data_IF_895217969180
#
_entry.id   IF_895217969180
#
_cell.length_a   1.000
_cell.length_b   1.000
_cell.length_c   1.000
_cell.angle_alpha   90.00
_cell.angle_beta   90.00
_cell.angle_gamma   90.00
#
_symmetry.space_group_name_H-M   'P 1'
#
loop_
_entity.id
_entity.type
_entity.pdbx_description
1 polymer ?
#
# COMPACT_ATOMS: atom_id res chain seq x y z
N UNK A 1 -15.34 -19.31 2.38
CA UNK A 1 -14.30 -18.21 1.51
C UNK A 1 -15.28 -17.36 0.59
N UNK A 2 -16.45 -17.85 -0.33
CA UNK A 2 -16.77 -16.79 -0.99
C UNK A 2 -17.28 -15.22 -0.17
N UNK A 3 -18.31 -15.59 0.86
CA UNK A 3 -18.78 -14.88 1.72
C UNK A 3 -17.99 -13.25 2.57
N UNK A 4 -16.30 -13.99 2.89
CA UNK A 4 -14.90 -13.01 3.55
C UNK A 4 -15.05 -12.19 2.15
N UNK A 5 -14.69 -12.96 0.93
CA UNK A 5 -14.52 -11.91 -0.15
C UNK A 5 -15.51 -11.38 -0.51
N UNK A 6 -16.56 -10.90 -0.36
CA UNK A 6 -17.74 -10.36 -0.59
C UNK A 6 -18.01 -9.10 0.67
N UNK A 7 -17.72 -9.43 1.88
CA UNK A 7 -17.40 -8.45 2.94
C UNK A 7 -16.36 -7.68 2.72
N UNK A 8 -15.36 -8.32 2.18
CA UNK A 8 -13.83 -7.66 1.90
C UNK A 8 -14.04 -6.11 1.38
N UNK A 9 -14.67 -6.61 -0.38
CA UNK A 9 -14.62 -5.79 -1.48
C UNK A 9 -15.96 -4.97 -0.84
N UNK A 10 -17.06 -5.28 -0.73
CA UNK A 10 -18.53 -4.31 -0.20
C UNK A 10 -17.77 -3.49 1.15
N UNK A 11 -16.99 -3.57 1.96
CA UNK A 11 -16.34 -2.44 3.03
C UNK A 11 -15.48 -1.80 2.88
N UNK A 12 -14.97 -1.64 1.39
CA UNK A 12 -14.20 -0.70 0.89
C UNK A 12 -12.34 -1.14 0.99
N UNK A 13 -12.29 -2.63 1.47
CA UNK A 13 -10.92 -3.53 1.15
C UNK A 13 -10.22 -2.81 2.64
N UNK A 14 -10.71 -2.43 4.00
CA UNK A 14 -10.32 -1.68 4.86
C UNK A 14 -9.82 -2.78 6.00
N UNK A 15 -8.92 -3.07 6.04
CA UNK A 15 -7.87 -3.55 6.81
C UNK A 15 -6.62 -3.33 8.06
N UNK A 16 -5.98 -3.44 8.82
CA UNK A 16 -5.08 -3.87 9.32
C UNK A 16 -3.89 -4.50 8.52
N UNK A 17 -2.95 -4.13 8.13
CA UNK A 17 -1.36 -5.40 7.91
C UNK A 17 -0.68 -5.40 9.06
N UNK A 18 -0.86 -4.09 10.19
CA UNK A 18 0.09 -4.82 11.33
C UNK A 18 1.15 -3.70 11.21
N UNK A 19 1.89 -3.42 12.96
CA UNK A 19 2.74 -2.32 12.58
C UNK A 19 2.16 -1.02 12.72
N UNK A 20 1.26 -0.96 12.95
CA UNK A 20 0.39 0.74 12.80
C UNK A 20 0.19 0.82 11.32
N UNK A 21 -0.03 0.17 10.36
CA UNK A 21 -0.45 0.62 8.73
C UNK A 21 -1.66 -0.64 8.52
N UNK A 22 -2.34 0.43 7.95
CA UNK A 22 -3.99 -0.42 7.73
C UNK A 22 -4.30 0.34 5.93
N UNK A 23 -4.57 -0.83 5.58
CA UNK A 23 -4.78 -0.81 3.89
C UNK A 23 -6.95 -0.63 3.65
N UNK A 24 -6.53 0.10 1.99
CA UNK A 24 -8.04 0.21 2.68
C UNK A 24 -8.09 0.35 0.61
N UNK A 25 -9.61 0.62 -0.21
CA UNK A 25 -9.90 1.03 -1.20
C UNK A 25 -10.12 2.63 -1.43
N UNK A 26 -10.28 3.56 -2.43
CA UNK A 26 -10.71 4.45 -2.20
C UNK A 26 -12.38 4.56 -1.15
N UNK A 27 -12.36 6.13 -0.21
CA UNK A 27 -12.83 5.82 0.36
C UNK A 27 -13.99 7.45 0.23
N UNK A 28 -15.19 7.60 0.65
CA UNK A 28 -16.19 8.58 0.31
C UNK A 28 -15.45 9.95 1.28
N UNK A 29 -15.65 11.02 1.19
CA UNK A 29 -14.86 11.78 2.32
C UNK A 29 -15.68 11.85 3.45
N UNK A 30 -16.87 11.45 3.86
CA UNK A 30 -17.29 11.12 4.72
C UNK A 30 -16.99 9.66 5.78
N UNK A 31 -16.70 8.50 4.93
CA UNK A 31 -16.74 7.38 5.59
C UNK A 31 -14.92 7.53 5.54
N UNK A 32 -14.11 8.80 4.87
CA UNK A 32 -12.81 8.92 5.21
C UNK A 32 -12.75 9.68 6.46
N UNK A 33 -13.28 10.72 7.31
CA UNK A 33 -13.31 11.19 7.93
C UNK A 33 -13.76 10.70 9.12
N UNK A 34 -14.33 9.56 9.16
CA UNK A 34 -14.85 8.77 10.41
C UNK A 34 -13.99 8.01 10.07
N UNK A 35 -13.60 7.50 9.38
CA UNK A 35 -12.08 6.41 9.28
C UNK A 35 -11.33 7.07 9.99
N UNK A 36 -10.51 8.30 10.09
CA UNK A 36 -9.38 8.78 10.74
C UNK A 36 -9.49 8.82 12.05
N UNK A 37 -10.63 9.49 12.53
CA UNK A 37 -11.27 9.71 13.98
C UNK A 37 -11.31 8.50 14.84
N UNK A 38 -11.88 7.01 13.80
CA UNK A 38 -12.13 5.79 14.60
C UNK A 38 -10.62 5.14 14.72
N UNK A 39 -9.91 5.32 13.67
CA UNK A 39 -8.30 4.45 13.61
C UNK A 39 -7.71 5.48 14.20
N UNK A 40 -7.60 6.65 14.71
CA UNK A 40 -6.54 7.93 14.85
C UNK A 40 -5.58 7.94 13.84
N UNK A 41 -5.77 7.47 12.40
CA UNK A 41 -5.06 8.01 11.46
C UNK A 41 -3.81 9.36 11.61
N UNK A 42 -2.93 9.21 11.07
CA UNK A 42 -1.98 10.43 11.44
C UNK A 42 -1.26 10.16 10.04
N UNK A 43 -1.51 9.64 8.65
CA UNK A 43 -1.28 10.16 7.54
C UNK A 43 -2.28 8.83 6.60
N UNK A 44 -1.82 9.51 5.35
CA UNK A 44 -2.74 9.01 4.19
C UNK A 44 -1.38 8.75 2.85
N UNK A 45 -1.31 7.47 2.32
CA UNK A 45 -0.64 7.45 1.05
C UNK A 45 -1.26 7.07 -0.12
N UNK A 46 -1.84 7.71 -0.58
CA UNK A 46 -2.56 7.42 -2.04
C UNK A 46 -1.82 7.14 -2.98
N UNK A 47 -2.13 6.10 -3.34
CA UNK A 47 -1.29 5.22 -4.51
C UNK A 47 -1.39 5.82 -5.89
N UNK A 48 -2.64 6.37 -5.94
CA UNK A 48 -3.31 6.75 -7.48
C UNK A 48 -2.41 8.14 -7.89
N UNK A 49 -1.73 8.85 -7.10
CA UNK A 49 -1.03 10.21 -7.90
C UNK A 49 -1.61 11.59 -6.98
N UNK A 50 -0.88 12.13 -7.64
CA UNK A 50 -1.86 13.63 -7.75
C UNK A 50 -2.64 13.56 -8.78
N UNK A 51 -4.05 14.66 -8.29
CA UNK A 51 -4.62 14.84 -9.08
C UNK A 51 -5.59 16.18 -9.21
N UNK A 52 -4.98 16.93 -8.96
CA UNK A 52 -5.01 18.83 -9.10
C UNK A 52 -6.66 19.07 -9.70
N UNK A 53 -6.99 18.53 -10.97
CA UNK A 53 -8.33 18.74 -11.41
C UNK A 53 -9.74 17.72 -11.37
N UNK A 54 -9.23 16.37 -10.08
CA UNK A 54 -10.40 15.87 -9.90
C UNK A 54 -10.92 15.95 -8.20
N UNK A 55 -12.31 15.74 -8.87
CA UNK A 55 -13.14 16.35 -7.26
C UNK A 55 -12.45 15.06 -6.03
N UNK A 56 -12.95 14.03 -6.54
CA UNK A 56 -12.40 12.75 -5.47
C UNK A 56 -11.07 13.34 -4.55
N UNK A 57 -9.89 13.86 -5.28
CA UNK A 57 -8.56 14.00 -4.87
C UNK A 57 -8.28 15.46 -4.52
N UNK A 58 -9.35 16.86 -4.61
CA UNK A 58 -9.23 17.80 -3.97
C UNK A 58 -10.23 17.28 -2.50
N UNK A 59 -11.42 16.44 -2.84
CA UNK A 59 -12.14 16.25 -0.94
C UNK A 59 -11.69 15.27 -0.17
N UNK A 60 -10.39 14.48 -0.65
CA UNK A 60 -9.97 13.47 0.02
C UNK A 60 -8.64 14.47 0.69
N UNK A 61 -7.56 15.25 0.11
CA UNK A 61 -6.80 16.49 0.91
C UNK A 61 -7.82 17.34 1.65
N UNK A 62 -8.80 17.77 1.28
CA UNK A 62 -9.87 18.51 2.07
C UNK A 62 -9.77 18.12 3.62
N UNK A 63 -10.35 16.62 3.25
CA UNK A 63 -10.56 16.07 4.62
C UNK A 63 -9.37 15.99 5.60
N UNK A 64 -7.76 15.20 4.95
CA UNK A 64 -7.01 15.23 5.37
C UNK A 64 -6.51 16.34 6.07
N UNK A 65 -6.46 17.45 5.43
CA UNK A 65 -5.96 18.75 5.48
C UNK A 65 -6.86 18.93 6.87
N UNK A 66 -8.58 19.12 7.27
CA UNK A 66 -9.10 19.37 8.04
C UNK A 66 -9.65 18.69 9.56
N UNK A 67 -8.46 17.25 9.55
CA UNK A 67 -8.40 16.29 10.39
C UNK A 67 -6.42 16.35 11.10
N UNK A 68 -6.25 17.54 10.38
CA UNK A 68 -4.16 17.68 10.77
C UNK A 68 -3.24 16.26 10.23
N UNK A 69 -4.26 15.44 9.79
CA UNK A 69 -3.08 14.05 8.68
C UNK A 69 -2.19 14.47 7.64
N UNK A 70 -1.58 13.71 7.71
CA UNK A 70 -0.43 14.09 6.54
C UNK A 70 -1.09 13.35 5.16
N UNK A 71 -0.89 13.85 4.73
CA UNK A 71 -1.03 13.82 2.89
C UNK A 71 -0.09 13.27 1.79
N UNK A 72 0.26 12.04 1.76
CA UNK A 72 1.07 11.68 0.66
C UNK A 72 0.82 11.21 -0.46
N UNK A 73 1.32 11.09 -1.58
CA UNK A 73 0.61 11.13 -2.78
C UNK A 73 2.29 10.41 -3.72
N UNK A 74 1.74 8.96 -4.20
CA UNK A 74 3.07 8.52 -4.94
C UNK A 74 1.58 8.37 -5.90
N UNK A 75 2.28 7.88 -7.35
CA UNK A 75 1.88 7.72 -8.86
C UNK A 75 2.61 6.59 -9.11
N UNK A 76 1.13 5.47 -8.58
CA UNK A 76 2.03 4.15 -9.37
C UNK A 76 1.35 3.90 -10.00
N UNK A 77 1.61 3.18 -11.11
CA UNK A 77 0.99 2.83 -12.07
C UNK A 77 0.48 1.52 -12.01
N UNK A 78 -1.25 1.22 -11.98
CA UNK A 78 -1.52 0.00 -11.90
C UNK A 78 -1.43 -1.20 -12.95
N UNK A 79 -0.63 -0.79 -14.08
CA UNK A 79 -0.65 -1.26 -15.68
C UNK A 79 1.21 -1.47 -15.73
N UNK A 80 1.44 -0.96 -15.18
CA UNK A 80 3.29 -1.18 -15.32
C UNK A 80 4.30 -1.41 -14.13
N UNK A 81 5.00 -2.45 -13.96
CA UNK A 81 5.84 -2.70 -12.83
C UNK A 81 6.70 -1.54 -12.23
N UNK A 82 6.60 -1.19 -11.32
CA UNK A 82 7.38 -0.40 -10.49
C UNK A 82 8.60 -0.86 -10.55
N UNK A 83 9.91 0.11 -10.87
CA UNK A 83 10.94 -0.14 -10.66
C UNK A 83 11.60 -0.26 -9.53
N UNK A 84 12.94 -1.12 -9.43
CA UNK A 84 13.56 -1.68 -7.90
C UNK A 84 13.62 -0.33 -6.88
N UNK A 85 13.62 1.11 -7.67
CA UNK A 85 13.91 2.37 -7.09
C UNK A 85 12.58 2.82 -6.34
N UNK A 86 11.61 3.11 -7.10
CA UNK A 86 10.58 3.58 -7.04
C UNK A 86 9.61 2.64 -5.75
N UNK A 87 10.25 1.12 -5.64
CA UNK A 87 10.01 -0.08 -4.67
C UNK A 87 10.43 0.49 -3.33
N UNK A 88 11.55 0.97 -3.14
CA UNK A 88 12.94 1.17 -2.11
C UNK A 88 12.75 2.55 -1.65
N UNK A 89 11.77 3.51 -2.68
CA UNK A 89 11.24 4.80 -2.19
C UNK A 89 10.03 4.76 -1.33
N UNK A 90 9.13 3.71 -2.29
CA UNK A 90 7.57 3.72 -1.14
C UNK A 90 8.05 2.75 0.12
N UNK A 91 8.95 2.27 0.16
CA UNK A 91 9.14 1.23 1.61
C UNK A 91 9.84 2.31 2.51
N UNK A 92 10.67 3.71 1.96
CA UNK A 92 10.79 4.33 2.94
C UNK A 92 10.35 5.31 3.42
N UNK A 93 9.35 5.86 2.56
CA UNK A 93 7.99 6.91 2.51
C UNK A 93 7.34 6.09 3.79
N UNK A 94 7.07 4.61 3.41
CA UNK A 94 5.80 3.87 4.45
C UNK A 94 6.77 3.52 5.99
N UNK A 95 7.46 3.84 6.02
CA UNK A 95 8.53 3.34 7.28
C UNK A 95 8.57 4.92 8.25
N UNK A 96 8.85 6.18 7.49
CA UNK A 96 8.78 7.38 7.67
C UNK A 96 7.99 7.91 8.14
N UNK A 97 6.15 7.21 7.43
CA UNK A 97 5.65 8.04 7.46
C UNK A 97 4.88 8.01 9.08
N UNK A 98 3.79 8.84 9.60
CA UNK A 98 3.20 8.80 11.25
C UNK A 98 2.18 8.04 10.68
N UNK A 99 2.34 7.07 12.15
CA UNK A 99 1.38 5.83 12.53
C UNK A 99 0.36 6.17 13.10
N UNK A 100 -1.11 5.61 12.74
CA UNK A 100 -1.27 4.91 11.85
C UNK A 100 -1.91 5.27 10.56
N UNK A 101 -0.79 4.73 9.53
CA UNK A 101 -0.73 5.24 8.19
C UNK A 101 -2.03 4.32 7.50
N UNK A 102 -2.37 4.90 6.88
CA UNK A 102 -3.67 4.61 5.94
C UNK A 102 -3.20 4.52 4.57
N UNK A 103 -3.23 3.30 4.06
CA UNK A 103 -2.47 3.11 2.70
C UNK A 103 -3.76 2.75 1.47
N UNK A 104 -4.06 3.77 0.64
CA UNK A 104 -5.00 3.23 -0.66
C UNK A 104 -4.49 3.17 -2.02
N UNK A 105 -5.74 2.74 -2.73
CA UNK A 105 -5.45 3.11 -4.17
C UNK A 105 -7.08 3.22 -4.40
N UNK A 106 -7.51 2.67 -5.71
CA UNK A 106 -8.74 2.61 -6.13
C UNK A 106 -10.00 1.33 -5.63
N UNK A 107 -9.27 0.43 -5.50
CA UNK A 107 -9.97 -0.77 -5.05
C UNK A 107 -9.30 -1.65 -4.06
N UNK A 108 -8.29 -0.68 -3.41
CA UNK A 108 -7.38 -0.96 -1.66
C UNK A 108 -6.81 -2.87 -2.16
N UNK A 109 -6.73 -3.06 -3.85
CA UNK A 109 -6.28 -4.50 -4.10
C UNK A 109 -4.50 -4.88 -5.11
N UNK A 110 -4.67 -4.08 -5.99
CA UNK A 110 -3.19 -4.37 -6.49
C UNK A 110 -2.27 -3.34 -6.25
N UNK A 111 -2.57 -1.74 -5.91
CA UNK A 111 -1.02 -1.35 -5.68
C UNK A 111 -1.57 -1.39 -4.02
N UNK A 112 -2.17 -1.05 -3.49
CA UNK A 112 -2.40 -1.25 -2.30
C UNK A 112 -1.53 -2.62 -1.90
N UNK A 113 -1.85 -3.82 -2.82
CA UNK A 113 -1.39 -4.87 -1.67
C UNK A 113 0.33 -5.29 -2.09
N UNK A 114 0.45 -4.60 -3.66
CA UNK A 114 2.21 -4.45 -3.44
C UNK A 114 2.61 -3.02 -2.57
N UNK A 115 2.03 -2.42 -1.68
CA UNK A 115 2.48 -1.25 -0.85
C UNK A 115 2.61 -2.15 0.70
N UNK A 116 1.35 -2.77 0.70
CA UNK A 116 1.75 -3.73 1.84
C UNK A 116 2.32 -5.02 2.14
N UNK A 117 2.87 -5.65 1.09
CA UNK A 117 3.35 -6.60 0.71
C UNK A 117 5.17 -6.22 1.27
N UNK A 118 5.36 -4.79 0.51
CA UNK A 118 6.66 -4.29 0.52
C UNK A 118 6.82 -3.38 1.82
N UNK A 119 5.67 -3.43 2.52
CA UNK A 119 5.77 -2.77 4.02
C UNK A 119 5.88 -4.43 5.08
N UNK A 120 5.37 -4.75 5.09
CA UNK A 120 5.57 -6.41 5.83
C UNK A 120 6.72 -6.98 5.83
N UNK A 121 7.25 -7.12 4.37
CA UNK A 121 8.57 -7.61 4.40
C UNK A 121 9.71 -6.84 5.05
N UNK A 122 9.65 -5.36 5.06
CA UNK A 122 10.21 -4.26 5.45
C UNK A 122 10.70 -4.85 7.23
N UNK A 123 9.18 -5.63 7.74
CA UNK A 123 8.92 -5.29 8.80
C UNK A 123 9.87 -6.82 9.37
N UNK A 124 10.40 -7.64 8.31
CA UNK A 124 10.93 -8.53 8.59
C UNK A 124 10.02 -10.10 8.78
N UNK A 125 8.78 -9.79 8.01
CA UNK A 125 8.04 -11.11 7.62
C UNK A 125 8.74 -11.90 6.26
N UNK A 126 8.63 -13.40 6.51
CA UNK A 126 8.73 -14.02 5.71
C UNK A 126 8.01 -13.17 3.95
N UNK A 127 8.70 -13.54 2.98
CA UNK A 127 8.61 -13.37 1.58
C UNK A 127 6.83 -13.87 1.12
N UNK A 128 6.97 -14.83 1.71
CA UNK A 128 5.74 -15.50 1.48
C UNK A 128 4.26 -15.37 1.88
N UNK A 129 4.87 -14.88 3.31
CA UNK A 129 3.61 -14.07 3.99
C UNK A 129 3.49 -12.89 4.11
N UNK A 130 4.31 -12.09 3.48
CA UNK A 130 4.40 -10.35 2.90
C UNK A 130 3.34 -10.93 1.47
N UNK A 131 3.54 -12.00 0.66
CA UNK A 131 2.77 -12.19 -0.49
C UNK A 131 1.66 -12.05 -0.52
N UNK A 132 1.33 -12.86 0.50
CA UNK A 132 -0.68 -12.74 1.04
C UNK A 132 -1.29 -11.57 0.79
N UNK A 133 -0.91 -10.44 1.15
CA UNK A 133 -1.31 -8.77 0.37
C UNK A 133 -1.67 -8.84 -0.81
N UNK A 134 -1.29 -9.91 -1.92
CA UNK A 134 -1.50 -9.89 -3.34
C UNK A 134 -2.73 -10.77 -3.57
N UNK A 135 -3.34 -11.22 -2.32
CA UNK A 135 -4.28 -12.25 -2.63
C UNK A 135 -5.48 -11.89 -3.21
N UNK A 136 -6.49 -13.17 -3.84
CA UNK A 136 -7.43 -13.15 -3.83
C UNK A 136 -8.86 -12.52 -2.88
N UNK A 137 -8.42 -12.50 -1.33
CA UNK A 137 -9.07 -12.18 -0.30
C UNK A 137 -9.67 -10.43 -0.52
N UNK A 138 -8.29 -9.73 -1.69
CA UNK A 138 -8.26 -8.58 -1.49
C UNK A 138 -9.07 -8.03 -2.44
N UNK A 139 -9.30 -8.82 -3.94
CA UNK A 139 -9.54 -9.04 -4.63
C UNK A 139 -8.61 -8.88 -6.05
N UNK A 140 -7.23 -9.30 -5.96
CA UNK A 140 -6.15 -9.26 -6.29
C UNK A 140 -6.30 -10.67 -7.58
N UNK A 141 -6.71 -10.43 -8.89
CA UNK A 141 -7.19 -11.79 -9.67
C UNK A 141 -5.67 -11.83 -10.85
N UNK A 142 -5.09 -12.74 -10.56
CA UNK A 142 -3.59 -12.32 -11.57
C UNK A 142 -3.74 -13.44 -12.93
N UNK A 143 -5.07 -13.94 -12.56
CA UNK A 143 -5.32 -14.22 -13.89
C UNK A 143 -6.47 -13.99 -15.26
N UNK A 144 -6.93 -12.99 -14.46
CA UNK A 144 -7.98 -12.40 -15.19
C UNK A 144 -7.46 -11.48 -15.98
N UNK A 145 -6.55 -10.74 -16.00
CA UNK A 145 -5.62 -9.55 -16.64
C UNK A 145 -4.14 -9.90 -16.26
N UNK A 146 -3.19 -9.40 -17.45
CA UNK A 146 -2.18 -9.67 -17.61
C UNK A 146 -1.36 -8.69 -16.67
N UNK A 147 -2.49 -7.66 -16.28
CA UNK A 147 -2.31 -6.21 -15.69
C UNK A 147 -1.94 -6.69 -14.04
N UNK A 148 -2.23 -7.39 -13.67
CA UNK A 148 -2.58 -7.86 -12.15
C UNK A 148 -0.76 -8.53 -11.63
N UNK A 149 -0.13 -9.00 -12.70
CA UNK A 149 0.99 -10.19 -12.98
C UNK A 149 1.99 -8.97 -12.37
N UNK A 150 2.25 -7.87 -12.97
CA UNK A 150 2.85 -6.83 -13.23
C UNK A 150 3.17 -5.81 -11.29
N UNK A 151 2.25 -6.76 -10.78
CA UNK A 151 2.50 -6.29 -9.44
C UNK A 151 3.56 -7.33 -8.68
N UNK A 152 2.82 -8.58 -8.90
CA UNK A 152 3.57 -9.86 -8.47
C UNK A 152 5.05 -10.24 -8.74
N UNK A 153 5.01 -9.55 -10.19
CA UNK A 153 6.55 -9.85 -10.85
C UNK A 153 7.22 -8.41 -9.82
N UNK A 154 6.80 -7.29 -9.58
CA UNK A 154 7.15 -6.21 -8.68
C UNK A 154 7.91 -6.74 -7.76
N UNK A 155 6.96 -7.10 -6.95
CA UNK A 155 7.41 -8.05 -5.51
C UNK A 155 8.03 -8.99 -5.50
N UNK A 156 8.19 -10.05 -6.37
CA UNK A 156 9.35 -10.73 -6.88
C UNK A 156 11.00 -10.35 -6.87
N UNK A 157 10.97 -9.46 -7.80
CA UNK A 157 12.14 -8.68 -8.05
C UNK A 157 12.73 -7.68 -6.69
N UNK A 158 11.78 -7.23 -5.84
CA UNK A 158 11.99 -6.78 -4.70
C UNK A 158 12.23 -7.27 -3.64
N UNK A 159 11.43 -8.39 -2.88
CA UNK A 159 12.01 -9.21 -2.58
C UNK A 159 13.40 -10.13 -2.61
N UNK A 160 13.52 -10.55 -3.75
CA UNK A 160 14.75 -11.00 -4.21
C UNK A 160 16.12 -9.58 -4.00
N UNK A 161 15.58 -8.72 -4.60
CA UNK A 161 16.85 -7.81 -4.14
C UNK A 161 16.72 -7.09 -2.53
N UNK A 162 16.40 -7.68 -1.66
CA UNK A 162 16.31 -7.40 -0.19
C UNK A 162 17.06 -8.28 0.07
N UNK A 163 16.90 -10.02 0.12
CA UNK A 163 17.37 -11.17 0.35
C UNK A 163 18.78 -10.66 0.15
N UNK A 164 19.39 -9.87 -0.96
CA UNK A 164 20.69 -10.00 -1.57
C UNK A 164 21.13 -9.03 0.13
N UNK A 165 22.18 -9.06 0.18
CA UNK A 165 23.04 -8.22 1.29
C UNK A 165 23.67 -7.07 0.50
N UNK A 166 23.34 -6.11 0.17
CA UNK A 166 23.75 -4.63 -0.12
C UNK A 166 25.56 -4.88 -0.33
N UNK A 167 26.52 -4.45 -1.45
CA UNK A 167 27.94 -4.90 -1.07
C UNK A 167 28.30 -3.30 -0.42
N UNK A 168 27.04 -2.79 -0.06
CA UNK A 168 28.02 -1.34 1.29
C UNK A 168 27.63 -2.22 2.38
N UNK A 169 26.57 -3.31 2.94
CA UNK A 169 26.52 -4.03 4.34
C UNK A 169 27.73 -4.94 4.48
N UNK A 170 28.31 -5.72 3.25
CA UNK A 170 29.27 -6.52 3.39
C UNK A 170 30.82 -6.02 3.62
N UNK A 171 30.90 -4.54 4.02
CA UNK A 171 32.27 -3.95 4.31
C UNK A 171 32.47 -3.80 5.38
N UNK A 172 31.59 -3.81 6.31
CA UNK A 172 31.07 -3.30 8.06
C UNK A 172 31.16 -4.57 8.82
N UNK A 173 30.87 -5.97 8.11
CA UNK A 173 30.91 -6.96 8.89
C UNK A 173 32.60 -7.51 9.06
N UNK A 174 33.41 -6.70 8.42
CA UNK A 174 34.87 -7.52 8.61
C UNK A 174 35.98 -6.40 9.19
N UNK A 175 35.24 -5.65 10.22
CA UNK A 175 36.17 -5.16 11.35
C UNK A 175 35.88 -5.32 12.57
#
# INVERSE_FOLDING_TARGET
MPALLGLTLLGGNLHEVGGGVIRAAQMSPADLASTIQARGVRSILNLRGEHPGEAWWQEERAVAEANGVEYISVSLSARHKPDLAAMRHLAALMRDAPKPLLIHCLQGADRTGLASAIYELSQGQAAGEAADQLSLMFGHFPWLGNKTRAMDEAFAEYSAADATPSPATASMAAR
#
